data_IF_186348143276
#
_entry.id   IF_186348143276
#
_cell.length_a   1.000
_cell.length_b   1.000
_cell.length_c   1.000
_cell.angle_alpha   90.00
_cell.angle_beta   90.00
_cell.angle_gamma   90.00
#
_symmetry.space_group_name_H-M   'P 1'
#
loop_
_entity.id
_entity.type
_entity.pdbx_description
1 polymer ?
#
# COMPACT_ATOMS: atom_id res chain seq x y z
N UNK A 1 11.65 -15.70 2.88
CA UNK A 1 11.75 -14.82 1.41
C UNK A 1 10.72 -13.74 1.58
N UNK A 2 11.10 -12.98 1.45
CA UNK A 2 10.53 -11.49 1.41
C UNK A 2 9.22 -11.48 1.44
N UNK A 3 8.30 -10.86 2.35
CA UNK A 3 6.79 -10.09 2.23
C UNK A 3 6.56 -9.04 1.76
N UNK A 4 5.55 -8.99 1.10
CA UNK A 4 5.27 -7.56 0.61
C UNK A 4 4.34 -7.56 0.65
N UNK A 5 3.62 -6.18 1.30
CA UNK A 5 2.36 -5.67 1.30
C UNK A 5 2.10 -4.03 0.22
N UNK A 6 0.96 -4.68 -0.84
CA UNK A 6 0.77 -3.66 -1.90
C UNK A 6 -0.15 -2.74 -1.16
N UNK A 7 -0.09 -1.09 -0.94
CA UNK A 7 -1.60 -0.52 -1.00
C UNK A 7 -1.45 -0.08 -1.95
N UNK A 8 -2.97 0.07 -2.64
CA UNK A 8 -3.35 0.35 -4.11
C UNK A 8 -4.26 1.68 -4.15
N UNK A 9 -4.03 2.57 -4.74
CA UNK A 9 -5.75 2.74 -5.53
C UNK A 9 -5.59 3.08 -7.17
N UNK A 10 -6.42 3.27 -7.65
CA UNK A 10 -6.73 3.60 -9.16
C UNK A 10 -5.86 2.55 -10.24
N UNK A 11 -6.47 3.06 -11.04
CA UNK A 11 -5.82 2.31 -12.44
C UNK A 11 -4.30 2.38 -12.34
N UNK A 12 -3.57 3.13 -11.80
CA UNK A 12 -2.05 3.40 -11.65
C UNK A 12 -1.22 2.05 -10.40
N UNK A 13 -2.33 2.10 -9.23
CA UNK A 13 -1.78 1.04 -8.79
C UNK A 13 -2.47 -0.32 -8.84
N UNK A 14 -2.91 -0.66 -9.40
CA UNK A 14 -3.18 -1.87 -10.47
C UNK A 14 -2.41 -2.48 -11.23
N UNK A 15 -1.77 -1.57 -11.98
CA UNK A 15 -0.99 -1.63 -13.15
C UNK A 15 0.34 -2.24 -12.02
N UNK A 16 0.77 -1.65 -11.44
CA UNK A 16 2.25 -1.52 -10.36
C UNK A 16 1.79 -3.23 -9.52
N UNK A 17 0.95 -3.65 -9.07
CA UNK A 17 0.85 -5.14 -8.95
C UNK A 17 0.86 -5.85 -9.99
N UNK A 18 0.09 -5.65 -11.36
CA UNK A 18 0.30 -6.71 -11.66
C UNK A 18 1.40 -6.64 -12.49
N UNK A 19 2.13 -5.74 -12.42
CA UNK A 19 3.49 -5.43 -12.99
C UNK A 19 4.99 -6.40 -11.95
N UNK A 20 4.28 -6.29 -10.89
CA UNK A 20 5.04 -6.90 -10.07
C UNK A 20 5.03 -8.36 -9.81
N UNK A 21 3.79 -8.74 -10.26
CA UNK A 21 3.29 -10.32 -10.20
C UNK A 21 3.90 -10.76 -11.51
N UNK A 22 3.41 -10.53 -12.73
CA UNK A 22 3.78 -10.87 -14.10
C UNK A 22 5.80 -11.03 -13.67
N UNK A 23 6.23 -9.72 -13.23
CA UNK A 23 7.89 -10.11 -13.49
C UNK A 23 8.48 -10.82 -12.32
N UNK A 24 7.94 -12.17 -11.27
CA UNK A 24 7.88 -12.89 -10.44
C UNK A 24 7.83 -12.44 -9.17
N UNK A 25 7.41 -11.51 -8.56
CA UNK A 25 7.00 -11.07 -7.46
C UNK A 25 5.59 -11.79 -6.52
N UNK A 26 5.02 -12.39 -7.70
CA UNK A 26 3.47 -12.76 -6.97
C UNK A 26 3.28 -13.58 -5.29
N UNK A 27 4.21 -14.49 -5.87
CA UNK A 27 4.55 -15.54 -4.33
C UNK A 27 4.84 -14.47 -3.48
N UNK A 28 5.45 -13.48 -3.24
CA UNK A 28 6.19 -12.77 -1.95
C UNK A 28 4.84 -11.62 -1.60
N UNK A 29 4.12 -11.39 -2.18
CA UNK A 29 2.47 -10.32 -2.14
C UNK A 29 1.74 -11.07 -1.22
N UNK A 30 1.69 -10.60 -0.01
CA UNK A 30 0.96 -11.54 0.92
C UNK A 30 -0.35 -10.36 1.46
N UNK A 31 -0.36 -9.06 0.99
CA UNK A 31 -1.56 -8.86 0.39
C UNK A 31 -1.65 -7.69 0.05
N UNK A 32 -2.99 -7.10 -0.66
CA UNK A 32 -3.35 -6.40 -1.62
C UNK A 32 -4.24 -5.69 -1.13
N UNK A 33 -4.35 -4.22 -0.72
CA UNK A 33 -5.23 -3.78 -0.27
C UNK A 33 -5.53 -2.34 -0.97
N UNK A 34 -6.75 -2.23 -1.94
CA UNK A 34 -7.32 -1.69 -2.77
C UNK A 34 -7.98 -0.37 -1.83
N UNK A 35 -7.92 0.91 -2.22
CA UNK A 35 -8.25 2.33 -1.93
C UNK A 35 -9.14 2.86 -3.07
N UNK A 36 -9.26 2.32 -3.94
CA UNK A 36 -9.76 2.82 -5.36
C UNK A 36 -11.27 3.40 -4.81
N UNK A 37 -11.51 4.48 -4.97
CA UNK A 37 -12.83 5.40 -4.45
C UNK A 37 -12.99 5.75 -2.96
N UNK A 38 -11.82 5.51 -2.16
CA UNK A 38 -11.71 6.41 -0.93
C UNK A 38 -10.93 7.08 -1.35
N UNK A 39 -11.28 8.38 -0.86
CA UNK A 39 -10.88 9.71 -1.70
C UNK A 39 -11.81 11.11 -0.30
N UNK A 40 -10.87 11.74 0.32
CA UNK A 40 -11.29 12.56 0.96
C UNK A 40 -9.83 13.68 0.88
N UNK A 41 -9.99 15.09 0.90
CA UNK A 41 -8.73 15.38 0.50
C UNK A 41 -7.85 15.90 2.19
N UNK A 42 -8.79 15.35 3.04
CA UNK A 42 -8.01 15.42 4.33
C UNK A 42 -8.70 14.29 5.05
N UNK A 43 -8.07 13.08 5.14
CA UNK A 43 -8.27 12.17 6.33
C UNK A 43 -7.97 12.94 8.04
N UNK A 44 -8.99 12.81 9.00
CA UNK A 44 -8.40 13.22 10.38
C UNK A 44 -8.17 12.14 10.80
N UNK A 45 -8.49 11.18 10.80
CA UNK A 45 -7.20 9.49 11.38
C UNK A 45 -7.53 8.63 10.31
N UNK A 46 -5.72 8.49 10.03
CA UNK A 46 -5.83 7.13 8.97
C UNK A 46 -5.99 5.85 9.60
N UNK A 47 -5.96 5.78 10.82
CA UNK A 47 -6.39 4.74 11.56
C UNK A 47 -7.64 3.96 11.35
N UNK A 48 -8.64 4.74 11.07
CA UNK A 48 -9.76 4.40 10.35
C UNK A 48 -9.70 3.82 9.21
N UNK A 49 -8.87 3.44 8.02
CA UNK A 49 -8.77 2.83 6.82
C UNK A 49 -7.78 1.87 6.85
N UNK A 50 -7.65 1.25 8.27
CA UNK A 50 -6.68 0.39 8.36
C UNK A 50 -7.93 -1.30 8.28
N UNK A 51 -7.18 -2.18 7.65
CA UNK A 51 -8.20 -3.16 7.05
C UNK A 51 -8.21 -4.09 8.95
N UNK A 52 -8.81 -4.68 9.16
CA UNK A 52 -9.60 -5.43 10.16
C UNK A 52 -8.63 -6.21 10.70
N UNK A 53 -7.40 -6.25 9.81
CA UNK A 53 -6.16 -7.67 10.08
C UNK A 53 -4.96 -7.22 9.31
N UNK A 54 -3.88 -6.57 9.76
CA UNK A 54 -3.03 -6.53 8.68
C UNK A 54 -1.74 -7.45 8.80
N UNK A 55 -1.49 -8.04 7.53
CA UNK A 55 -0.26 -9.76 7.88
C UNK A 55 1.04 -8.97 8.24
N UNK A 56 1.84 -9.49 8.49
CA UNK A 56 3.18 -9.47 8.60
C UNK A 56 3.63 -9.52 7.81
N UNK A 57 4.69 -8.02 7.18
CA UNK A 57 5.46 -7.91 5.79
C UNK A 57 6.69 -7.21 6.30
N UNK A 58 7.60 -7.49 5.07
CA UNK A 58 9.35 -6.94 5.46
C UNK A 58 9.10 -5.93 4.65
N UNK A 59 8.20 -5.25 3.40
CA UNK A 59 8.14 -3.93 2.99
C UNK A 59 6.73 -3.84 2.08
N UNK A 60 6.44 -2.65 2.61
CA UNK A 60 5.30 -2.11 2.07
C UNK A 60 5.83 -1.01 0.88
N UNK A 61 4.33 -1.40 -0.19
CA UNK A 61 5.09 -0.48 -1.77
C UNK A 61 3.87 -0.06 -2.11
N UNK A 62 3.54 1.37 -1.53
CA UNK A 62 2.38 2.30 -1.68
C UNK A 62 2.60 2.77 -3.50
N UNK A 63 1.17 2.69 -4.04
CA UNK A 63 0.90 2.90 -5.35
C UNK A 63 -0.30 4.12 -5.95
N UNK A 64 -0.32 4.45 -6.61
CA UNK A 64 -1.70 5.66 -7.17
C UNK A 64 -1.95 6.37 -6.02
N UNK A 65 -1.77 5.83 -4.75
CA UNK A 65 -2.56 6.62 -3.75
C UNK A 65 -2.29 8.53 -3.80
N UNK A 66 -3.53 9.25 -3.61
CA UNK A 66 -3.48 10.82 -3.52
C UNK A 66 -3.62 11.21 -2.02
N UNK A 67 -3.21 12.31 -2.05
CA UNK A 67 -3.25 12.94 -0.64
C UNK A 67 -2.77 12.31 0.34
N UNK A 68 -3.82 11.95 1.59
CA UNK A 68 -2.92 11.66 2.76
C UNK A 68 -3.51 10.06 2.78
N UNK A 69 -3.87 9.51 1.75
CA UNK A 69 -3.91 8.15 1.95
C UNK A 69 -2.40 7.38 2.06
N UNK A 70 -1.41 7.98 1.62
CA UNK A 70 0.45 8.05 2.01
C UNK A 70 0.67 7.57 3.23
N UNK A 71 -0.51 8.45 4.20
CA UNK A 71 -0.59 8.38 6.04
C UNK A 71 -0.89 6.90 6.45
N UNK A 72 -2.14 6.28 5.52
CA UNK A 72 -2.64 4.70 5.61
C UNK A 72 -1.75 4.04 5.60
N UNK A 73 -1.33 4.06 4.39
CA UNK A 73 0.04 3.52 3.95
C UNK A 73 1.23 3.37 4.65
N UNK A 74 1.44 3.97 5.64
CA UNK A 74 2.45 4.32 6.54
C UNK A 74 2.36 3.67 7.97
N UNK A 75 0.55 3.84 8.28
CA UNK A 75 -0.33 2.73 9.49
C UNK A 75 -0.13 1.07 8.97
N UNK A 76 -0.46 0.69 7.75
CA UNK A 76 -0.44 -0.54 7.55
C UNK A 76 1.43 -0.91 7.74
N UNK A 77 2.12 -0.13 7.10
CA UNK A 77 3.78 -0.31 7.23
C UNK A 77 3.89 -0.73 8.55
N UNK A 78 3.56 0.10 9.38
CA UNK A 78 4.29 0.18 10.99
C UNK A 78 3.07 -1.13 11.22
N UNK A 79 2.27 -1.31 11.31
CA UNK A 79 0.97 -2.57 11.84
C UNK A 79 1.98 -3.91 11.34
N UNK A 80 1.84 -3.94 10.05
CA UNK A 80 2.55 -5.33 9.67
C UNK A 80 4.26 -5.27 9.60
N UNK A 81 4.47 -4.57 10.76
CA UNK A 81 5.94 -4.61 10.88
C UNK A 81 7.45 -4.66 9.91
N UNK A 82 6.30 -3.93 8.74
CA UNK A 82 7.75 -3.78 7.62
C UNK A 82 8.73 -2.97 8.30
N UNK A 83 9.70 -3.12 7.53
CA UNK A 83 11.37 -2.24 7.68
C UNK A 83 11.29 -1.63 6.91
N UNK A 84 10.58 -1.68 5.25
CA UNK A 84 10.75 -0.27 4.43
C UNK A 84 9.68 0.01 4.16
N UNK A 85 9.33 1.10 3.72
CA UNK A 85 8.39 1.55 2.73
C UNK A 85 8.65 2.28 1.80
N UNK A 86 7.83 1.88 0.30
CA UNK A 86 7.93 2.65 -0.79
C UNK A 86 7.15 3.28 -0.98
N UNK A 87 7.01 5.01 -1.43
CA UNK A 87 6.08 5.55 -1.77
C UNK A 87 6.28 6.24 -2.77
N UNK A 88 5.18 6.57 -3.84
CA UNK A 88 4.87 7.04 -5.17
C UNK A 88 4.56 8.60 -4.39
N UNK A 89 5.95 9.57 -4.98
CA UNK A 89 5.81 10.71 -4.97
C UNK A 89 5.21 11.20 -6.39
N UNK A 90 4.94 12.51 -5.71
CA UNK A 90 3.58 13.13 -6.49
C UNK A 90 4.38 14.81 -6.57
N UNK A 91 5.62 14.90 -6.25
CA UNK A 91 6.14 16.14 -6.06
C UNK A 91 7.18 15.77 -7.53
N UNK A 92 7.70 16.71 -8.04
CA UNK A 92 8.77 17.21 -8.95
C UNK A 92 10.02 16.83 -8.55
#
# INVERSE_FOLDING_TARGET
>A
MMRIIMVTAGNYGARVVNTMAVHGLAPQIVAVFDYTGEGGDFLDDPSSLLPSRTPDADLTVAAGLGGDLNLVAAEIAAESGSGCIIVESHAP
#
